data_IF_935692073265
#
_entry.id   IF_935692073265
#
_cell.length_a   1.000
_cell.length_b   1.000
_cell.length_c   1.000
_cell.angle_alpha   90.00
_cell.angle_beta   90.00
_cell.angle_gamma   90.00
#
_symmetry.space_group_name_H-M   'P 1'
#
loop_
_entity.id
_entity.type
_entity.pdbx_description
1 polymer ?
#
# COMPACT_ATOMS: atom_id res chain seq x y z
N UNK A 1 -28.53 -14.54 -17.68
CA UNK A 1 -28.15 -12.77 -17.59
C UNK A 1 -26.99 -12.68 -16.17
N UNK A 2 -26.05 -13.13 -16.63
CA UNK A 2 -25.14 -12.97 -14.83
C UNK A 2 -23.87 -12.64 -14.96
N UNK A 3 -23.41 -11.88 -15.71
CA UNK A 3 -22.21 -12.35 -15.84
C UNK A 3 -21.59 -10.08 -15.72
N UNK A 4 -22.20 -9.79 -14.96
CA UNK A 4 -21.81 -8.26 -14.85
C UNK A 4 -21.47 -8.14 -13.62
N UNK A 5 -21.63 -8.92 -12.24
CA UNK A 5 -21.03 -8.48 -10.94
C UNK A 5 -19.84 -9.14 -11.06
N UNK A 6 -19.73 -10.63 -11.41
CA UNK A 6 -18.25 -11.13 -11.28
C UNK A 6 -17.51 -10.97 -11.84
N UNK A 7 -17.24 -9.55 -13.17
CA UNK A 7 -15.85 -9.66 -13.68
C UNK A 7 -15.51 -7.91 -12.50
N UNK A 8 -16.12 -7.34 -12.19
CA UNK A 8 -16.41 -6.28 -11.44
C UNK A 8 -15.44 -6.43 -9.82
N UNK A 9 -16.36 -7.57 -9.10
CA UNK A 9 -15.73 -8.03 -7.90
C UNK A 9 -14.62 -8.51 -8.27
N UNK A 10 -14.14 -9.29 -9.57
CA UNK A 10 -12.82 -10.01 -9.70
C UNK A 10 -12.01 -8.75 -9.75
N UNK A 11 -11.86 -8.03 -10.43
CA UNK A 11 -10.96 -6.65 -10.25
C UNK A 11 -10.55 -5.66 -8.99
N UNK A 12 -11.74 -5.75 -8.19
CA UNK A 12 -11.45 -4.94 -7.00
C UNK A 12 -10.85 -5.98 -6.25
N UNK A 13 -10.94 -7.82 -5.94
CA UNK A 13 -10.01 -8.24 -5.20
C UNK A 13 -8.86 -8.36 -5.80
N UNK A 14 -8.34 -8.17 -7.14
CA UNK A 14 -6.99 -8.21 -7.36
C UNK A 14 -6.36 -7.43 -6.90
N UNK A 15 -6.77 -6.13 -7.03
CA UNK A 15 -6.05 -5.05 -6.34
C UNK A 15 -5.90 -4.67 -5.05
N UNK A 16 -6.73 -5.68 -4.10
CA UNK A 16 -6.47 -5.75 -2.86
C UNK A 16 -5.31 -6.80 -2.26
N UNK A 17 -5.59 -8.01 -3.14
CA UNK A 17 -4.36 -9.06 -3.19
C UNK A 17 -3.16 -8.49 -3.57
N UNK A 18 -2.52 -7.50 -4.41
CA UNK A 18 -1.38 -7.00 -4.78
C UNK A 18 -1.24 -5.73 -3.62
N UNK A 19 -1.95 -5.48 -3.24
CA UNK A 19 -1.97 -4.08 -2.43
C UNK A 19 -1.41 -5.03 -1.14
N UNK A 20 -1.89 -5.91 -0.37
CA UNK A 20 -1.59 -6.70 0.40
C UNK A 20 -0.09 -7.59 0.54
N UNK A 21 -0.22 -7.90 -0.80
CA UNK A 21 1.27 -8.49 -1.16
C UNK A 21 2.30 -7.28 -1.02
N UNK A 22 2.29 -6.02 -1.51
CA UNK A 22 3.30 -5.39 -1.66
C UNK A 22 2.96 -4.97 -0.41
N UNK A 23 2.77 -4.53 0.66
CA UNK A 23 2.79 -3.97 2.03
C UNK A 23 3.53 -5.00 2.52
N UNK A 24 3.11 -6.58 2.35
CA UNK A 24 3.71 -7.33 3.22
C UNK A 24 5.07 -7.73 3.16
N UNK A 25 5.78 -7.33 1.63
CA UNK A 25 6.87 -7.39 1.18
C UNK A 25 7.78 -6.00 1.63
N UNK A 26 6.95 -4.94 1.99
CA UNK A 26 7.48 -3.57 2.84
C UNK A 26 7.71 -4.19 4.30
N UNK A 27 6.71 -4.61 4.78
CA UNK A 27 6.94 -5.22 6.02
C UNK A 27 8.20 -5.81 6.30
N UNK A 28 8.58 -6.98 5.47
CA UNK A 28 9.36 -7.75 5.49
C UNK A 28 11.24 -7.69 5.31
N UNK A 29 10.82 -6.58 4.16
CA UNK A 29 12.17 -5.25 4.28
C UNK A 29 12.32 -5.13 5.33
N UNK A 30 11.48 -3.45 5.82
CA UNK A 30 11.79 -2.85 6.86
C UNK A 30 12.23 -3.22 8.39
N UNK A 31 11.57 -5.10 8.70
CA UNK A 31 12.21 -5.87 9.56
C UNK A 31 13.45 -6.62 9.57
N UNK A 32 14.23 -6.83 7.67
CA UNK A 32 15.48 -7.20 7.48
C UNK A 32 15.95 -5.89 8.05
N UNK A 33 16.10 -4.41 7.20
CA UNK A 33 16.38 -3.52 7.81
C UNK A 33 16.77 -3.09 9.16
N UNK A 34 15.47 -3.01 9.91
CA UNK A 34 16.46 -2.56 11.19
C UNK A 34 16.61 -3.94 12.31
N UNK A 35 16.51 -5.20 11.56
CA UNK A 35 17.32 -6.29 12.33
C UNK A 35 19.06 -6.26 12.14
N UNK A 36 19.70 -5.40 10.81
CA UNK A 36 21.07 -5.38 10.45
C UNK A 36 21.24 -4.04 11.15
N UNK A 37 20.27 -3.30 11.36
CA UNK A 37 20.60 -2.05 12.23
C UNK A 37 22.00 -1.09 11.50
N UNK A 38 22.05 -0.65 10.60
CA UNK A 38 22.52 0.23 9.61
C UNK A 38 23.27 1.13 10.84
N UNK A 39 24.55 1.50 11.26
CA UNK A 39 24.99 2.89 11.93
C UNK A 39 24.32 4.23 11.27
N UNK A 40 23.78 5.34 11.40
CA UNK A 40 23.13 6.15 11.37
C UNK A 40 21.58 5.87 10.46
N UNK A 41 21.30 4.99 10.73
CA UNK A 41 19.78 4.74 10.32
C UNK A 41 18.64 5.53 10.96
N UNK A 42 18.55 6.54 11.48
CA UNK A 42 17.19 7.06 12.28
C UNK A 42 16.05 7.31 11.18
N UNK A 43 14.94 6.48 11.25
CA UNK A 43 13.42 6.91 10.88
C UNK A 43 12.87 8.13 11.12
N UNK A 44 12.76 8.56 10.46
CA UNK A 44 11.59 9.82 10.72
C UNK A 44 10.33 10.04 9.51
N UNK A 45 9.62 9.15 10.72
CA UNK A 45 8.21 9.42 9.85
C UNK A 45 7.65 11.49 9.35
N UNK A 46 7.47 11.32 8.05
CA UNK A 46 7.08 12.10 7.56
C UNK A 46 7.99 13.79 7.80
N UNK A 47 9.17 13.48 8.60
CA UNK A 47 9.91 14.71 9.03
C UNK A 47 10.27 14.67 10.39
N UNK A 48 9.02 14.21 11.31
CA UNK A 48 8.42 14.90 12.21
C UNK A 48 8.58 13.86 13.48
N UNK A 49 7.65 12.88 13.23
CA UNK A 49 8.45 11.45 14.38
C UNK A 49 9.17 10.88 13.95
N UNK A 50 9.86 10.39 15.15
CA UNK A 50 10.99 10.26 14.88
C UNK A 50 10.64 8.75 16.11
N UNK A 51 11.77 7.51 14.90
CA UNK A 51 11.13 6.17 15.42
C UNK A 51 12.37 5.46 16.06
N UNK A 52 12.08 4.52 16.90
CA UNK A 52 13.39 3.84 17.35
C UNK A 52 13.77 3.27 16.14
N UNK A 53 15.33 3.19 16.27
CA UNK A 53 15.93 2.32 15.04
C UNK A 53 15.85 0.96 15.74
N UNK A 54 15.39 0.58 15.41
CA UNK A 54 14.80 -1.16 15.99
C UNK A 54 13.96 -1.75 14.52
N UNK A 55 14.22 -2.82 14.53
CA UNK A 55 13.13 -3.25 13.37
C UNK A 55 11.47 -3.31 13.12
N UNK A 56 11.23 -3.02 14.66
CA UNK A 56 9.66 -2.59 14.61
C UNK A 56 9.41 -1.15 14.17
N UNK A 57 10.76 0.06 14.43
CA UNK A 57 10.65 1.34 13.53
C UNK A 57 10.54 0.79 12.38
N UNK A 58 11.55 0.25 12.18
CA UNK A 58 11.21 0.10 10.08
C UNK A 58 10.62 -0.56 9.81
N UNK A 59 9.59 -1.48 10.26
CA UNK A 59 8.83 -2.07 9.96
C UNK A 59 7.43 -0.77 9.69
N UNK A 60 7.18 -0.01 11.03
CA UNK A 60 6.19 1.15 10.69
C UNK A 60 6.75 1.96 9.84
N UNK A 61 7.65 2.14 9.78
CA UNK A 61 8.40 3.12 8.72
C UNK A 61 7.61 2.98 7.32
N UNK A 62 8.02 1.35 7.16
CA UNK A 62 8.18 0.94 5.35
C UNK A 62 6.73 0.96 5.04
N UNK A 63 6.22 0.50 5.96
CA UNK A 63 4.58 -0.03 5.95
C UNK A 63 3.32 1.25 5.96
N UNK A 64 3.91 1.96 6.72
CA UNK A 64 3.57 3.57 6.13
C UNK A 64 3.91 4.10 5.05
N UNK A 65 4.75 4.42 4.83
CA UNK A 65 5.00 4.96 3.84
C UNK A 65 4.45 4.03 2.20
N UNK A 66 4.33 2.82 2.31
CA UNK A 66 4.31 2.26 1.16
C UNK A 66 2.70 2.09 1.09
N UNK A 67 2.05 1.65 2.02
CA UNK A 67 0.47 1.92 2.13
C UNK A 67 -0.59 3.24 2.12
N UNK A 68 0.69 4.28 2.48
CA UNK A 68 0.10 5.88 2.07
C UNK A 68 0.38 6.05 0.42
N UNK A 69 1.28 5.63 -0.31
CA UNK A 69 1.37 5.54 -1.71
C UNK A 69 0.42 5.21 -2.40
N UNK A 70 1.21 3.51 -1.70
CA UNK A 70 -0.05 2.30 -2.60
C UNK A 70 -1.41 2.82 -2.74
N UNK A 71 -2.01 3.09 -1.55
CA UNK A 71 -3.28 2.77 -1.20
C UNK A 71 -3.94 4.16 -1.43
N UNK A 72 -3.39 5.41 -1.55
CA UNK A 72 -3.77 6.91 -2.48
C UNK A 72 -3.79 6.34 -3.75
N UNK A 73 -2.80 5.68 -4.39
CA UNK A 73 -2.81 5.47 -5.87
C UNK A 73 -4.64 4.19 -6.14
N UNK A 74 -4.27 3.39 -5.12
CA UNK A 74 -5.69 2.34 -5.44
C UNK A 74 -6.72 3.14 -5.30
N UNK A 75 -6.70 4.04 -3.97
CA UNK A 75 -8.26 4.81 -4.12
C UNK A 75 -8.70 5.88 -4.98
N UNK A 76 -7.52 6.30 -5.66
CA UNK A 76 -7.63 7.54 -7.20
C UNK A 76 -8.37 6.29 -8.29
N UNK A 77 -7.59 4.85 -8.43
CA UNK A 77 -8.01 4.34 -9.21
C UNK A 77 -9.51 3.88 -9.14
N UNK A 78 -9.73 3.75 -8.08
CA UNK A 78 -11.37 3.48 -7.93
C UNK A 78 -12.47 4.31 -7.80
N UNK A 79 -11.84 5.68 -7.34
CA UNK A 79 -12.59 6.88 -7.56
C UNK A 79 -13.19 7.15 -8.93
N UNK A 80 -12.14 6.93 -9.61
CA UNK A 80 -12.11 7.17 -11.50
C UNK A 80 -12.79 6.41 -12.23
N UNK A 81 -12.69 5.18 -11.49
CA UNK A 81 -13.72 4.03 -12.23
C UNK A 81 -15.15 4.27 -11.75
N UNK A 82 -15.39 4.84 -10.35
CA UNK A 82 -16.88 5.06 -9.92
C UNK A 82 -17.39 6.55 -10.93
N UNK A 83 -16.58 7.19 -10.96
CA UNK A 83 -17.00 8.37 -11.25
C UNK A 83 -16.86 8.56 -12.78
N UNK A 84 -16.03 7.29 -13.60
CA UNK A 84 -15.80 7.88 -15.23
C UNK A 84 -16.64 6.42 -15.87
N UNK A 85 -16.69 5.25 -15.20
CA UNK A 85 -17.42 3.82 -15.99
C UNK A 85 -18.90 4.11 -16.30
N UNK A 86 -19.46 5.25 -16.05
CA UNK A 86 -20.90 5.84 -16.56
C UNK A 86 -20.94 6.34 -17.81
N UNK A 87 -19.74 6.55 -18.61
CA UNK A 87 -19.75 6.77 -20.06
C UNK A 87 -19.50 5.60 -20.64
N UNK A 88 -20.38 4.80 -20.49
CA UNK A 88 -21.02 3.85 -21.88
C UNK A 88 -21.56 4.10 -22.81
N UNK A 89 -20.95 4.93 -24.19
CA UNK A 89 -21.22 5.50 -25.40
C UNK A 89 -22.63 4.83 -25.83
N UNK A 90 -23.52 5.66 -25.87
CA UNK A 90 -24.65 5.37 -27.13
C UNK A 90 -23.81 5.65 -28.74
#
# INVERSE_FOLDING_TARGET
MTESTASRWQGRRVLYVVYATVVTIAALMGFIIGTINPDGLNPVLFGVIELPPTPVGMVVFGVIYVSIGLGALMLTVEFVAERFDDKRVE
#
